data_IF_138546901604
#
_entry.id   IF_138546901604
#
_cell.length_a   1.000
_cell.length_b   1.000
_cell.length_c   1.000
_cell.angle_alpha   90.00
_cell.angle_beta   90.00
_cell.angle_gamma   90.00
#
_symmetry.space_group_name_H-M   'P 1'
#
loop_
_entity.id
_entity.type
_entity.pdbx_description
1 polymer ?
#
# COMPACT_ATOMS: atom_id res chain seq x y z
N UNK A 1 -4.25 12.29 -11.54
CA UNK A 1 -4.14 10.73 -11.52
C UNK A 1 -4.41 9.77 -10.18
N UNK A 2 -4.30 8.95 -9.86
CA UNK A 2 -4.96 8.25 -8.73
C UNK A 2 -4.36 7.17 -8.67
N UNK A 3 -3.38 7.47 -6.68
CA UNK A 3 -2.52 6.51 -6.27
C UNK A 3 -3.24 5.92 -5.35
N UNK A 4 -3.40 4.52 -5.33
CA UNK A 4 -3.72 3.75 -4.36
C UNK A 4 -2.67 3.43 -3.31
N UNK A 5 -2.68 4.01 -1.84
CA UNK A 5 -1.55 4.18 -0.89
C UNK A 5 -1.91 2.84 0.16
N UNK A 6 -1.28 1.75 -0.16
CA UNK A 6 -2.05 0.58 0.69
C UNK A 6 -1.05 0.32 2.09
N UNK A 7 -1.87 0.12 3.31
CA UNK A 7 -1.37 -0.08 4.43
C UNK A 7 -0.60 -1.24 4.56
N UNK A 8 -0.09 -1.66 5.03
CA UNK A 8 0.53 -3.21 5.26
C UNK A 8 0.05 -4.35 6.46
N UNK A 9 -0.02 -3.02 7.39
CA UNK A 9 -0.76 -3.90 8.49
C UNK A 9 -2.60 -2.99 8.46
N UNK A 10 -3.57 -3.81 9.39
CA UNK A 10 -5.13 -3.97 9.80
C UNK A 10 -5.34 -2.51 10.37
N UNK A 11 -4.20 -1.82 10.59
CA UNK A 11 -5.04 -0.31 11.61
C UNK A 11 -4.76 0.68 11.11
N UNK A 12 -6.16 0.99 10.97
CA UNK A 12 -7.12 2.10 10.34
C UNK A 12 -6.27 3.76 10.46
N UNK A 13 -6.16 3.53 11.66
CA UNK A 13 -5.50 5.05 12.39
C UNK A 13 -4.20 5.31 11.22
N UNK A 14 -3.27 4.05 11.51
CA UNK A 14 -2.14 4.16 10.71
C UNK A 14 -2.77 4.56 9.11
N UNK A 15 -3.16 3.82 9.05
CA UNK A 15 -3.86 4.16 7.00
C UNK A 15 -4.21 5.58 7.01
N UNK A 16 -5.09 5.77 7.68
CA UNK A 16 -5.40 7.38 7.68
C UNK A 16 -4.30 8.51 7.77
N UNK A 17 -2.84 7.89 9.30
CA UNK A 17 -2.60 9.09 9.00
C UNK A 17 -1.45 8.83 7.54
N UNK A 18 -1.17 7.85 7.09
CA UNK A 18 -0.35 7.68 6.20
C UNK A 18 -0.96 7.85 5.00
N UNK A 19 -2.13 8.36 4.56
CA UNK A 19 -3.11 9.09 3.81
C UNK A 19 -2.98 10.59 3.84
N UNK A 20 -2.87 11.12 5.04
CA UNK A 20 -2.92 12.68 5.26
C UNK A 20 -1.74 12.82 5.12
N UNK A 21 -0.42 11.80 5.23
CA UNK A 21 1.21 12.24 4.94
C UNK A 21 1.14 12.10 3.36
N UNK A 22 0.96 11.64 2.85
CA UNK A 22 0.85 11.47 1.05
C UNK A 22 -0.24 12.24 0.59
N UNK A 23 -1.26 12.77 1.02
CA UNK A 23 -1.82 14.14 0.66
C UNK A 23 -1.64 15.71 0.78
N UNK A 24 -0.13 15.42 1.62
CA UNK A 24 0.20 17.02 2.14
C UNK A 24 1.29 16.70 0.91
N UNK A 25 1.77 15.78 0.48
CA UNK A 25 3.13 15.82 -0.64
C UNK A 25 2.62 15.69 -1.82
N UNK A 26 1.45 15.49 -2.28
CA UNK A 26 0.82 15.36 -3.56
C UNK A 26 0.45 16.36 -4.14
N UNK A 27 1.26 16.32 -5.59
CA UNK A 27 0.85 17.56 -6.71
C UNK A 27 -0.33 17.84 -7.09
N UNK A 28 -1.03 18.91 -7.19
CA UNK A 28 -2.42 19.06 -7.28
C UNK A 28 -2.38 18.33 -8.78
N UNK A 29 -4.32 18.26 -8.44
CA UNK A 29 -4.81 16.95 -9.45
C UNK A 29 -4.16 15.93 -9.26
N UNK A 30 -3.46 15.13 -8.65
CA UNK A 30 -3.13 13.87 -7.54
C UNK A 30 -3.94 13.39 -6.94
N UNK A 31 -4.79 12.45 -6.81
CA UNK A 31 -5.84 11.38 -6.07
C UNK A 31 -5.00 10.48 -4.93
N UNK A 32 -5.35 10.70 -3.98
CA UNK A 32 -4.21 9.65 -3.10
C UNK A 32 -5.85 8.77 -1.95
N UNK A 33 -5.40 7.64 -2.44
CA UNK A 33 -6.61 6.52 -1.78
C UNK A 33 -5.97 6.06 -0.76
N UNK A 34 -5.87 5.85 0.80
CA UNK A 34 -5.71 5.06 1.39
C UNK A 34 -6.21 3.82 1.74
N UNK A 35 -5.54 2.79 1.55
CA UNK A 35 -6.17 1.47 1.66
C UNK A 35 -6.21 0.91 3.07
N UNK A 36 -6.76 0.19 3.73
CA UNK A 36 -6.66 -1.23 5.02
C UNK A 36 -6.98 -2.31 4.28
N UNK A 37 -6.03 -3.25 4.85
CA UNK A 37 -6.54 -4.92 4.31
C UNK A 37 -7.23 -5.13 5.17
N UNK A 38 -8.38 -6.19 4.46
CA UNK A 38 -9.05 -6.17 5.48
C UNK A 38 -8.60 -7.72 5.93
N UNK A 39 -7.55 -8.14 6.43
CA UNK A 39 -7.31 -9.58 6.92
C UNK A 39 -5.06 -9.02 7.38
N UNK A 40 -4.89 -9.60 8.34
CA UNK A 40 -3.13 -9.38 8.76
C UNK A 40 -3.47 -9.18 9.96
N UNK A 41 -2.24 -8.77 10.58
CA UNK A 41 -1.68 -8.25 11.60
C UNK A 41 -1.94 -6.51 12.20
N UNK A 42 -2.04 -6.18 13.12
CA UNK A 42 -2.24 -4.98 13.65
C UNK A 42 -0.91 -4.24 13.47
N UNK A 43 0.05 -4.98 13.75
CA UNK A 43 1.31 -4.20 13.04
C UNK A 43 2.25 -5.68 12.76
N UNK A 44 3.34 -5.16 11.65
CA UNK A 44 4.08 -6.19 10.88
C UNK A 44 5.40 -5.91 11.73
N UNK A 45 5.73 -7.42 12.25
CA UNK A 45 7.05 -7.20 13.20
C UNK A 45 8.26 -8.61 12.72
N UNK A 46 7.47 -9.17 11.98
CA UNK A 46 8.49 -9.97 11.49
C UNK A 46 8.06 -10.61 10.12
N UNK A 47 9.27 -11.84 10.10
CA UNK A 47 8.94 -12.67 8.65
C UNK A 47 7.41 -13.09 8.53
N UNK A 48 6.62 -14.06 9.46
CA UNK A 48 5.75 -14.32 9.09
C UNK A 48 4.43 -13.47 8.96
N UNK A 49 4.55 -12.45 9.88
CA UNK A 49 3.18 -11.37 9.51
C UNK A 49 3.63 -10.31 7.93
N UNK A 50 4.74 -10.24 8.04
CA UNK A 50 5.46 -9.82 6.38
C UNK A 50 4.97 -10.60 5.38
N UNK A 51 4.90 -12.08 5.40
CA UNK A 51 4.57 -12.51 4.20
C UNK A 51 2.62 -12.79 4.28
N UNK A 52 2.33 -12.66 5.65
CA UNK A 52 0.98 -12.39 5.29
C UNK A 52 0.46 -11.31 5.27
N UNK A 53 0.78 -9.91 5.24
CA UNK A 53 0.83 -8.89 4.68
C UNK A 53 0.83 -8.50 3.29
N UNK A 54 2.13 -9.26 2.52
CA UNK A 54 1.98 -9.38 0.78
C UNK A 54 0.73 -9.76 0.56
N UNK A 55 0.31 -10.64 0.85
CA UNK A 55 -0.93 -11.41 0.48
C UNK A 55 -2.43 -10.14 1.13
N UNK A 56 -2.51 -9.90 1.84
CA UNK A 56 -3.35 -8.86 2.05
C UNK A 56 -3.32 -7.82 1.10
N UNK A 57 -2.34 -7.18 1.34
CA UNK A 57 -2.11 -5.96 0.17
C UNK A 57 -2.69 -6.16 -1.09
N UNK A 58 -2.05 -7.34 -1.81
CA UNK A 58 -2.50 -8.06 -2.89
C UNK A 58 -3.82 -8.28 -3.45
N UNK A 59 -4.85 -8.71 -2.45
CA UNK A 59 -5.92 -8.99 -2.46
C UNK A 59 -6.88 -7.64 -2.28
N UNK A 60 -6.31 -7.04 -1.20
CA UNK A 60 -6.74 -5.46 -0.74
C UNK A 60 -6.86 -4.54 -2.67
N UNK A 61 -5.60 -4.33 -2.95
CA UNK A 61 -5.61 -3.68 -4.59
C UNK A 61 -6.98 -4.77 -5.52
N UNK A 62 -6.39 -6.09 -5.58
CA UNK A 62 -7.46 -6.46 -6.63
C UNK A 62 -9.09 -6.00 -6.10
N UNK A 63 -9.43 -6.02 -5.16
CA UNK A 63 -10.73 -6.08 -4.49
C UNK A 63 -11.14 -4.54 -5.04
N UNK A 64 -10.05 -3.32 -4.97
CA UNK A 64 -10.19 -2.05 -5.68
C UNK A 64 -10.45 -2.06 -7.28
N UNK A 65 -11.92 -1.42 -6.99
CA UNK A 65 -12.85 -1.56 -8.49
C UNK A 65 -12.48 -0.31 -9.55
N UNK A 66 -11.85 0.95 -8.58
CA UNK A 66 -11.99 2.05 -9.40
C UNK A 66 -10.94 2.20 -10.12
N UNK A 67 -10.93 3.05 -11.03
CA UNK A 67 -9.55 3.27 -12.35
C UNK A 67 -8.13 3.70 -11.07
N UNK A 68 -7.64 3.37 -10.83
CA UNK A 68 -5.81 3.88 -10.46
C UNK A 68 -5.09 3.85 -11.28
N UNK A 69 -4.13 4.94 -11.15
CA UNK A 69 -2.56 4.90 -11.80
C UNK A 69 -1.17 5.00 -11.08
N UNK A 70 -1.10 4.13 -10.37
CA UNK A 70 -0.32 3.77 -9.22
C UNK A 70 -0.51 2.96 -8.15
N UNK A 71 0.39 2.23 -7.19
CA UNK A 71 0.31 1.70 -5.87
C UNK A 71 1.05 1.85 -5.37
N UNK A 72 1.25 2.65 -4.27
CA UNK A 72 2.41 2.63 -3.21
C UNK A 72 1.89 1.49 -2.27
N UNK A 73 3.39 0.52 -1.46
CA UNK A 73 3.34 -0.34 -0.48
C UNK A 73 3.86 0.52 0.13
N UNK A 74 2.95 0.64 1.65
CA UNK A 74 3.16 1.60 2.58
C UNK A 74 3.60 0.53 3.91
N UNK A 75 5.00 -0.33 3.64
CA UNK A 75 5.37 -0.75 4.70
C UNK A 75 7.13 -0.76 4.88
N UNK A 76 7.48 -1.23 5.55
CA UNK A 76 9.30 -0.55 5.66
C UNK A 76 9.87 -1.90 5.81
N UNK A 77 10.31 -2.90 4.95
CA UNK A 77 10.70 -3.91 4.81
C UNK A 77 10.04 -5.51 4.78
N UNK A 78 8.52 -5.14 4.45
CA UNK A 78 7.65 -5.65 3.87
C UNK A 78 7.92 -6.56 2.71
N UNK A 79 7.47 -7.86 2.15
CA UNK A 79 7.35 -8.61 1.45
C UNK A 79 5.87 -8.18 0.45
N UNK A 80 6.67 -8.41 -0.79
CA UNK A 80 5.04 -8.24 -1.97
C UNK A 80 4.84 -7.18 -3.07
N UNK A 81 6.05 -6.21 -3.23
CA UNK A 81 6.10 -5.40 -3.92
C UNK A 81 6.42 -6.38 -5.64
N UNK A 82 6.71 -7.47 -5.42
CA UNK A 82 7.30 -8.17 -6.89
C UNK A 82 5.99 -8.69 -7.00
N UNK A 83 5.00 -8.95 -6.63
CA UNK A 83 3.95 -9.91 -6.77
C UNK A 83 2.54 -8.73 -6.76
N UNK A 84 2.79 -7.40 -6.60
CA UNK A 84 2.11 -6.70 -7.07
C UNK A 84 2.15 -5.80 -8.44
N UNK A 85 3.71 -6.44 -8.70
CA UNK A 85 4.46 -5.75 -9.98
C UNK A 85 3.83 -6.68 -11.30
N UNK A 86 3.88 -7.76 -10.70
CA UNK A 86 3.40 -9.17 -11.72
C UNK A 86 1.80 -8.52 -12.14
N UNK A 87 0.82 -7.98 -11.27
CA UNK A 87 -0.61 -8.63 -11.03
C UNK A 87 -0.36 -6.68 -11.74
N UNK A 88 -0.08 -6.20 -11.67
CA UNK A 88 -0.95 -4.45 -12.42
C UNK A 88 0.15 -4.47 -13.53
N UNK A 89 -0.72 -3.52 -14.14
CA UNK A 89 0.28 -2.82 -15.55
C UNK A 89 0.81 -1.14 -15.09
N UNK A 90 0.22 -0.83 -14.03
CA UNK A 90 0.47 0.20 -13.42
C UNK A 90 2.13 0.24 -12.41
N UNK A 91 2.79 1.35 -11.96
CA UNK A 91 3.80 1.36 -11.58
C UNK A 91 3.29 0.75 -10.11
N UNK A 92 4.34 -0.07 -9.10
CA UNK A 92 4.32 -0.35 -8.08
C UNK A 92 5.39 0.15 -7.23
N UNK A 93 5.57 1.18 -6.50
CA UNK A 93 6.49 1.45 -5.42
C UNK A 93 6.59 1.19 -3.80
N UNK A 94 7.47 0.76 -3.07
CA UNK A 94 7.33 0.10 -1.52
C UNK A 94 8.52 1.44 -1.34
N UNK A 95 7.31 2.26 -0.18
CA UNK A 95 8.57 2.83 0.71
C UNK A 95 9.44 2.86 1.35
N UNK A 96 10.25 1.46 1.52
CA UNK A 96 11.38 0.69 1.54
C UNK A 96 12.43 1.36 0.46
N UNK A 97 11.84 0.80 -0.99
CA UNK A 97 12.81 1.33 -1.74
C UNK A 97 13.12 2.67 -2.31
N UNK A 98 11.83 3.88 -2.30
CA UNK A 98 11.95 4.96 -2.22
C UNK A 98 12.49 5.65 -1.71
N UNK A 99 13.04 5.56 -0.16
CA UNK A 99 13.43 6.59 1.06
C UNK A 99 15.39 5.96 0.81
N UNK A 100 15.20 5.03 -0.33
CA UNK A 100 16.94 4.63 0.02
C UNK A 100 17.36 5.36 -1.28
#
# INVERSE_FOLDING_TARGET
>A
MRILVVNVNTTESITASIGEQAASAASPGTEIVPLTPLFGAESVEGNYESYLAAIAVMETVRAHREPFDAVIQAGYGEHGREGLQELLDVPVVDITEAAA
#
